data_IF_012843195919
#
_entry.id   IF_012843195919
#
_cell.length_a   1.000
_cell.length_b   1.000
_cell.length_c   1.000
_cell.angle_alpha   90.00
_cell.angle_beta   90.00
_cell.angle_gamma   90.00
#
_symmetry.space_group_name_H-M   'P 1'
#
loop_
_entity.id
_entity.type
_entity.pdbx_description
1 polymer ?
#
# COMPACT_ATOMS: atom_id res chain seq x y z
N UNK A 1 16.17 81.57 5.38
CA UNK A 1 16.49 80.63 3.74
C UNK A 1 15.21 80.63 3.21
N UNK A 2 15.18 80.94 2.03
CA UNK A 2 16.08 81.00 0.71
C UNK A 2 16.29 79.02 0.31
N UNK A 3 15.83 79.05 -1.29
CA UNK A 3 15.57 79.89 -2.43
C UNK A 3 14.80 78.78 -3.09
N UNK A 4 13.84 79.32 -4.29
CA UNK A 4 13.56 78.82 -5.48
C UNK A 4 12.31 77.69 -5.33
N UNK A 5 11.35 77.74 -6.31
CA UNK A 5 10.95 77.74 -7.48
C UNK A 5 11.31 77.13 -8.75
N UNK A 6 10.83 76.16 -9.64
CA UNK A 6 9.59 76.06 -9.65
C UNK A 6 9.52 74.50 -10.92
N UNK A 7 8.38 74.42 -11.28
CA UNK A 7 6.97 74.51 -11.72
C UNK A 7 7.06 73.99 -13.21
N UNK A 8 5.60 73.76 -13.59
CA UNK A 8 5.26 73.49 -15.22
C UNK A 8 6.34 72.82 -16.45
N UNK A 9 5.90 72.15 -17.57
CA UNK A 9 4.96 71.51 -17.46
C UNK A 9 4.77 71.47 -19.83
N UNK A 10 4.52 70.45 -19.85
CA UNK A 10 3.57 70.69 -21.47
C UNK A 10 5.17 69.74 -22.40
N UNK A 11 4.78 69.59 -23.76
CA UNK A 11 4.00 68.69 -24.27
C UNK A 11 4.01 67.80 -25.75
N UNK A 12 3.75 67.02 -25.94
CA UNK A 12 3.36 66.39 -27.45
C UNK A 12 4.04 65.77 -28.35
N UNK A 13 3.92 65.23 -29.36
CA UNK A 13 4.31 64.92 -30.71
C UNK A 13 5.84 64.49 -31.69
N UNK A 14 5.75 63.61 -32.02
CA UNK A 14 4.78 63.18 -33.05
C UNK A 14 5.96 62.09 -34.43
N UNK A 15 5.24 61.03 -34.87
CA UNK A 15 5.62 60.28 -36.02
C UNK A 15 6.70 59.82 -36.80
N UNK A 16 6.77 58.48 -37.14
CA UNK A 16 6.94 57.88 -38.26
C UNK A 16 7.60 56.93 -38.36
N UNK A 17 7.43 55.29 -39.26
CA UNK A 17 7.13 55.16 -40.40
C UNK A 17 8.17 54.88 -41.42
N UNK A 18 7.84 53.67 -41.90
CA UNK A 18 8.89 52.48 -42.96
C UNK A 18 9.50 51.62 -42.19
N UNK A 19 9.13 50.22 -42.36
CA UNK A 19 8.54 49.51 -43.58
C UNK A 19 9.44 49.00 -44.67
N UNK A 20 8.87 47.88 -45.15
CA UNK A 20 9.91 46.90 -46.34
C UNK A 20 10.42 45.42 -45.59
N UNK A 21 10.48 43.94 -45.52
CA UNK A 21 10.12 43.61 -46.93
C UNK A 21 11.79 42.80 -47.14
N UNK A 22 12.14 41.79 -47.99
CA UNK A 22 10.82 40.51 -48.39
C UNK A 22 12.33 39.28 -47.93
N UNK A 23 12.21 37.88 -48.80
CA UNK A 23 10.98 36.79 -48.50
C UNK A 23 11.69 35.52 -48.22
N UNK A 24 11.59 34.32 -48.51
CA UNK A 24 10.12 33.84 -48.64
C UNK A 24 10.32 32.28 -49.63
N UNK A 25 9.21 31.61 -49.13
CA UNK A 25 9.21 30.15 -50.00
C UNK A 25 10.17 28.56 -50.00
N UNK A 26 9.15 27.36 -49.60
CA UNK A 26 8.41 26.30 -50.03
C UNK A 26 7.87 26.39 -49.04
N UNK A 27 6.42 25.36 -48.95
CA UNK A 27 5.80 24.87 -50.14
C UNK A 27 6.09 23.29 -50.00
N UNK A 28 4.87 22.46 -49.85
CA UNK A 28 4.45 21.21 -50.31
C UNK A 28 2.88 21.31 -49.62
N UNK A 29 2.08 21.04 -50.72
CA UNK A 29 0.56 20.47 -49.80
C UNK A 29 0.17 19.66 -50.84
N UNK A 30 -1.68 19.04 -51.12
CA UNK A 30 -1.40 17.74 -51.75
C UNK A 30 -2.08 16.74 -50.33
N UNK A 31 -3.54 15.94 -50.31
CA UNK A 31 -4.48 16.48 -51.37
C UNK A 31 -5.93 16.58 -49.97
N UNK A 32 -6.95 17.30 -50.70
CA UNK A 32 -8.26 16.58 -50.75
C UNK A 32 -8.76 15.54 -50.93
N UNK A 33 -9.91 14.42 -50.22
CA UNK A 33 -11.12 14.18 -50.51
C UNK A 33 -12.13 14.04 -49.57
N UNK A 34 -13.19 14.47 -49.94
CA UNK A 34 -14.08 14.74 -49.32
C UNK A 34 -15.50 13.21 -50.07
N UNK A 35 -16.53 12.00 -49.38
CA UNK A 35 -16.97 11.16 -49.62
C UNK A 35 -17.76 11.12 -48.34
N UNK A 36 -19.06 11.71 -49.05
CA UNK A 36 -20.55 10.89 -48.34
C UNK A 36 -21.21 9.62 -48.66
N UNK A 37 -21.10 8.65 -47.79
CA UNK A 37 -22.08 7.83 -47.93
C UNK A 37 -22.54 6.87 -46.32
N UNK A 38 -23.63 7.07 -46.64
CA UNK A 38 -24.89 6.34 -45.95
C UNK A 38 -24.58 5.07 -45.56
N UNK A 39 -25.11 4.43 -44.62
CA UNK A 39 -25.86 3.60 -43.80
C UNK A 39 -25.16 1.70 -43.90
N UNK A 40 -23.88 1.75 -43.44
CA UNK A 40 -23.46 0.36 -42.99
C UNK A 40 -24.02 -0.48 -41.86
N UNK A 41 -24.33 -1.85 -42.15
CA UNK A 41 -25.17 -2.87 -41.28
C UNK A 41 -23.95 -3.63 -40.07
N UNK A 42 -24.16 -3.02 -39.01
CA UNK A 42 -23.18 -4.18 -38.01
C UNK A 42 -22.99 -5.76 -38.18
N UNK A 43 -21.67 -6.04 -38.46
CA UNK A 43 -21.48 -7.59 -38.36
C UNK A 43 -22.26 -8.49 -37.06
N UNK A 44 -22.88 -9.52 -37.36
CA UNK A 44 -23.26 -10.57 -36.43
C UNK A 44 -22.08 -11.24 -36.17
N UNK A 45 -20.90 -11.40 -35.24
CA UNK A 45 -19.93 -12.46 -34.84
C UNK A 45 -20.68 -13.90 -34.35
N UNK A 46 -20.59 -14.77 -34.55
CA UNK A 46 -21.43 -15.93 -34.48
C UNK A 46 -21.36 -16.29 -33.28
N UNK A 47 -22.43 -17.26 -32.89
CA UNK A 47 -22.41 -18.31 -31.63
C UNK A 47 -21.29 -19.15 -31.95
N UNK A 48 -21.24 -19.35 -30.73
CA UNK A 48 -20.11 -20.80 -30.41
C UNK A 48 -20.87 -21.96 -30.56
N UNK A 49 -20.54 -22.99 -30.34
CA UNK A 49 -21.38 -24.49 -31.18
C UNK A 49 -21.59 -24.79 -29.78
N UNK A 50 -22.33 -25.32 -29.10
CA UNK A 50 -22.69 -26.29 -28.14
C UNK A 50 -21.88 -27.74 -28.31
N UNK A 51 -21.75 -28.30 -27.37
CA UNK A 51 -20.78 -29.68 -27.44
C UNK A 51 -22.30 -30.60 -27.61
N UNK A 52 -22.29 -31.45 -28.32
CA UNK A 52 -23.33 -32.37 -28.83
C UNK A 52 -22.87 -33.75 -27.82
N UNK A 53 -23.57 -34.00 -26.88
CA UNK A 53 -23.40 -35.56 -26.20
C UNK A 53 -24.04 -36.40 -27.39
N UNK A 54 -23.23 -37.03 -27.96
CA UNK A 54 -23.18 -38.36 -28.92
C UNK A 54 -23.37 -39.77 -27.98
N UNK A 55 -24.59 -39.76 -27.51
CA UNK A 55 -24.76 -41.77 -26.75
C UNK A 55 -24.44 -43.15 -27.67
N UNK A 56 -23.46 -43.73 -27.42
CA UNK A 56 -22.93 -44.64 -28.13
C UNK A 56 -23.56 -45.65 -27.39
N UNK A 57 -24.52 -46.31 -28.51
CA UNK A 57 -25.52 -47.16 -28.20
C UNK A 57 -25.03 -48.78 -28.69
N UNK A 58 -24.12 -49.24 -27.80
CA UNK A 58 -23.59 -50.65 -28.21
C UNK A 58 -24.91 -52.05 -28.46
N UNK A 59 -25.22 -52.07 -29.74
CA UNK A 59 -26.09 -53.34 -30.47
C UNK A 59 -24.86 -54.81 -30.10
N UNK A 60 -25.25 -55.25 -28.87
CA UNK A 60 -25.35 -57.06 -28.73
C UNK A 60 -25.85 -57.55 -29.41
N UNK A 61 -24.88 -58.18 -30.61
CA UNK A 61 -25.81 -58.67 -31.49
C UNK A 61 -25.35 -60.64 -31.17
N UNK A 62 -26.50 -60.68 -30.45
CA UNK A 62 -26.70 -62.87 -30.24
C UNK A 62 -25.82 -63.47 -31.65
N UNK A 63 -25.51 -64.04 -31.93
CA UNK A 63 -25.22 -65.22 -32.86
C UNK A 63 -25.69 -66.62 -32.00
N UNK A 64 -26.79 -66.96 -32.63
CA UNK A 64 -27.01 -68.22 -32.31
C UNK A 64 -25.92 -69.46 -33.32
N UNK A 65 -25.61 -70.60 -32.62
CA UNK A 65 -24.97 -71.27 -33.19
C UNK A 65 -25.48 -73.18 -32.51
N UNK A 66 -26.14 -73.66 -33.63
CA UNK A 66 -26.83 -75.32 -32.92
C UNK A 66 -25.76 -76.35 -32.75
N UNK A 67 -25.84 -77.21 -31.69
CA UNK A 67 -25.62 -78.30 -31.21
C UNK A 67 -24.95 -79.32 -31.95
N UNK A 68 -23.82 -80.01 -32.13
CA UNK A 68 -23.59 -81.41 -32.82
C UNK A 68 -22.67 -82.21 -32.13
N UNK A 69 -23.29 -83.22 -31.07
CA UNK A 69 -23.00 -84.10 -30.37
C UNK A 69 -21.50 -84.17 -29.46
N UNK A 70 -21.30 -85.53 -28.99
CA UNK A 70 -19.98 -85.91 -28.39
C UNK A 70 -18.84 -87.09 -28.21
N UNK A 71 -18.22 -87.06 -28.03
CA UNK A 71 -16.98 -87.97 -27.85
C UNK A 71 -15.90 -87.97 -26.44
N UNK A 72 -15.67 -89.13 -25.74
CA UNK A 72 -14.67 -88.86 -24.68
C UNK A 72 -14.26 -90.43 -25.22
N UNK A 73 -13.22 -91.02 -23.80
CA UNK A 73 -11.91 -90.13 -23.46
C UNK A 73 -10.73 -90.60 -24.62
N UNK A 74 -9.76 -90.43 -24.31
CA UNK A 74 -9.06 -91.61 -23.02
C UNK A 74 -7.95 -90.83 -21.97
N UNK A 75 -7.73 -91.82 -20.48
CA UNK A 75 -6.64 -91.23 -20.25
C UNK A 75 -5.01 -91.51 -19.69
N UNK A 76 -4.29 -90.60 -19.54
CA UNK A 76 -2.85 -90.75 -19.14
C UNK A 76 -2.02 -90.11 -20.49
N UNK A 77 -0.63 -89.94 -19.57
CA UNK A 77 0.12 -90.45 -18.27
C UNK A 77 1.23 -89.76 -18.31
N UNK A 78 1.37 -89.12 -16.89
CA UNK A 78 2.59 -88.90 -15.98
C UNK A 78 3.09 -87.50 -16.97
N UNK A 79 3.68 -86.76 -15.71
CA UNK A 79 4.41 -85.50 -16.10
C UNK A 79 5.68 -85.17 -16.09
N UNK A 80 6.52 -83.30 -15.77
CA UNK A 80 7.90 -83.52 -16.00
C UNK A 80 8.36 -82.31 -15.01
N UNK A 81 8.55 -82.93 -13.86
CA UNK A 81 8.92 -82.26 -12.94
C UNK A 81 10.31 -81.45 -13.27
N UNK A 82 10.58 -80.71 -13.58
CA UNK A 82 11.65 -79.17 -13.18
C UNK A 82 11.21 -77.95 -14.65
N UNK A 83 12.33 -77.14 -14.24
CA UNK A 83 12.83 -76.58 -13.19
C UNK A 83 12.49 -74.99 -12.59
N UNK A 84 13.46 -74.25 -11.67
CA UNK A 84 12.63 -73.29 -10.32
C UNK A 84 12.75 -71.76 -11.26
N UNK A 85 12.10 -71.38 -11.80
CA UNK A 85 12.31 -70.02 -12.45
C UNK A 85 10.95 -69.28 -11.18
N UNK A 86 10.11 -69.98 -10.57
CA UNK A 86 9.17 -69.25 -9.90
C UNK A 86 9.47 -68.17 -8.78
N UNK A 87 10.59 -68.19 -8.66
CA UNK A 87 11.21 -66.34 -7.56
C UNK A 87 11.46 -65.86 -8.61
N UNK A 88 11.88 -65.42 -9.41
CA UNK A 88 12.39 -64.37 -9.87
C UNK A 88 11.37 -63.23 -10.57
N UNK A 89 10.08 -63.82 -11.12
CA UNK A 89 8.74 -63.56 -11.04
C UNK A 89 8.18 -62.58 -10.25
N UNK A 90 8.36 -63.28 -8.98
CA UNK A 90 7.67 -62.40 -7.37
C UNK A 90 8.63 -61.08 -7.33
N UNK A 91 9.84 -61.01 -7.46
CA UNK A 91 10.86 -59.97 -7.01
C UNK A 91 10.64 -59.38 -8.47
N UNK A 92 10.92 -59.35 -9.81
CA UNK A 92 10.51 -58.14 -10.52
C UNK A 92 8.91 -57.63 -10.40
N UNK A 93 7.72 -58.49 -10.34
CA UNK A 93 6.78 -57.38 -10.11
C UNK A 93 7.05 -56.75 -8.76
N UNK A 94 7.58 -57.38 -7.67
CA UNK A 94 7.81 -56.32 -6.05
C UNK A 94 8.72 -55.14 -6.44
N UNK A 95 9.74 -55.49 -7.37
CA UNK A 95 10.61 -53.54 -7.54
C UNK A 95 9.40 -53.13 -8.64
N UNK A 96 8.60 -53.76 -9.34
CA UNK A 96 7.86 -52.91 -10.08
C UNK A 96 6.47 -52.47 -9.46
N UNK A 97 6.34 -52.93 -8.19
CA UNK A 97 5.11 -52.26 -7.81
C UNK A 97 5.90 -51.24 -6.72
N UNK A 98 6.71 -51.40 -6.32
CA UNK A 98 7.69 -49.89 -5.49
C UNK A 98 8.34 -48.97 -6.42
N UNK A 99 9.00 -49.44 -7.41
CA UNK A 99 9.13 -48.32 -8.51
C UNK A 99 7.76 -47.24 -8.76
N UNK A 100 6.60 -47.84 -8.92
CA UNK A 100 5.32 -47.56 -9.29
C UNK A 100 4.94 -46.77 -8.30
N UNK A 101 5.23 -47.57 -7.27
CA UNK A 101 4.80 -46.51 -5.40
C UNK A 101 5.19 -45.33 -5.15
N UNK A 102 6.70 -45.70 -5.83
CA UNK A 102 7.54 -43.97 -5.44
C UNK A 102 7.30 -43.12 -6.57
N UNK A 103 6.78 -43.25 -7.68
CA UNK A 103 6.82 -42.44 -8.82
C UNK A 103 5.00 -41.90 -8.40
N UNK A 104 4.11 -42.90 -8.30
CA UNK A 104 3.11 -42.10 -7.87
C UNK A 104 3.15 -41.68 -6.88
N UNK A 105 3.55 -41.91 -5.51
CA UNK A 105 3.44 -40.99 -4.05
C UNK A 105 4.40 -39.57 -3.96
N UNK A 106 5.37 -39.80 -5.22
CA UNK A 106 6.27 -38.22 -5.79
C UNK A 106 5.17 -37.56 -6.62
N UNK A 107 4.63 -38.05 -7.03
CA UNK A 107 3.36 -37.15 -8.13
C UNK A 107 2.23 -37.06 -7.48
N UNK A 108 1.65 -37.45 -6.28
CA UNK A 108 0.70 -37.03 -5.41
C UNK A 108 1.39 -36.15 -4.37
N UNK A 109 2.13 -35.98 -4.44
CA UNK A 109 3.05 -35.29 -3.38
C UNK A 109 2.66 -33.68 -3.70
N UNK A 110 3.46 -33.89 -4.87
CA UNK A 110 4.08 -32.77 -6.32
C UNK A 110 2.24 -32.05 -6.12
N UNK A 111 1.29 -32.45 -6.79
CA UNK A 111 0.04 -32.20 -6.91
C UNK A 111 -0.58 -31.92 -5.57
N UNK A 112 -0.51 -32.15 -4.62
CA UNK A 112 -0.59 -31.45 -3.09
C UNK A 112 0.12 -30.68 -2.78
N UNK A 113 1.21 -30.51 -3.26
CA UNK A 113 2.24 -28.91 -2.64
C UNK A 113 1.81 -28.16 -3.62
N UNK A 114 1.23 -28.58 -5.40
CA UNK A 114 0.52 -27.02 -6.16
C UNK A 114 -0.94 -27.06 -5.74
N UNK A 115 -1.48 -27.28 -5.37
CA UNK A 115 -2.99 -27.31 -5.37
C UNK A 115 -2.78 -27.00 -3.39
N UNK A 116 -2.11 -26.95 -2.69
CA UNK A 116 -2.05 -25.92 -1.50
C UNK A 116 -2.26 -24.36 -1.99
N UNK A 117 -0.33 -24.19 -2.84
CA UNK A 117 0.30 -23.03 -3.22
C UNK A 117 -0.69 -22.40 -3.90
N UNK A 118 -2.01 -22.63 -4.73
CA UNK A 118 -2.81 -22.26 -5.55
C UNK A 118 -3.87 -21.77 -4.70
N UNK A 119 -4.34 -22.61 -3.88
CA UNK A 119 -5.20 -21.92 -2.58
C UNK A 119 -4.98 -20.77 -1.93
N UNK A 120 -3.53 -21.08 -1.81
CA UNK A 120 -2.83 -19.44 -0.98
C UNK A 120 -2.98 -18.48 -1.60
N UNK A 121 -2.21 -18.42 -3.04
CA UNK A 121 -2.48 -17.32 -3.95
C UNK A 121 -3.97 -17.06 -3.87
N UNK A 122 -4.74 -17.55 -4.07
CA UNK A 122 -6.12 -16.85 -4.28
C UNK A 122 -6.51 -16.27 -3.43
N UNK A 123 -6.29 -17.13 -1.83
CA UNK A 123 -6.54 -16.73 -0.46
C UNK A 123 -6.26 -15.24 -0.52
N UNK A 124 -4.68 -14.73 -0.39
CA UNK A 124 -4.33 -13.67 -0.25
C UNK A 124 -4.72 -12.46 -1.37
N UNK A 125 -5.02 -13.39 -2.53
CA UNK A 125 -5.56 -12.35 -3.58
C UNK A 125 -7.09 -11.80 -3.39
N UNK A 126 -8.11 -12.55 -2.51
CA UNK A 126 -8.89 -12.34 -1.76
C UNK A 126 -8.94 -11.36 -0.88
N UNK A 127 -8.10 -10.84 -0.06
CA UNK A 127 -7.87 -10.32 1.56
C UNK A 127 -7.23 -9.21 0.88
N UNK A 128 -6.54 -8.93 0.09
CA UNK A 128 -5.92 -8.07 -0.70
C UNK A 128 -7.02 -7.40 -1.26
N UNK A 129 -8.07 -7.62 -2.45
CA UNK A 129 -8.76 -7.07 -2.33
C UNK A 129 -9.74 -6.77 -2.16
N UNK A 130 -10.59 -7.32 -0.73
CA UNK A 130 -10.96 -6.81 0.33
C UNK A 130 -10.44 -5.60 1.18
N UNK A 131 -9.37 -5.54 1.53
CA UNK A 131 -8.43 -4.69 2.10
C UNK A 131 -8.52 -3.70 1.21
N UNK A 132 -7.99 -3.59 -0.28
CA UNK A 132 -7.94 -2.19 -0.98
C UNK A 132 -9.57 -1.83 -1.50
N UNK A 133 -10.54 -2.50 -1.32
CA UNK A 133 -12.00 -1.96 -0.89
C UNK A 133 -12.27 -1.59 0.43
N UNK A 134 -11.56 -1.97 1.66
CA UNK A 134 -11.94 -1.47 2.58
C UNK A 134 -11.20 -0.04 3.21
N UNK A 135 -10.18 0.38 2.40
CA UNK A 135 -9.33 1.79 2.11
C UNK A 135 -10.93 2.60 1.11
N UNK A 136 -10.93 1.78 0.93
CA UNK A 136 -12.20 3.01 -0.42
C UNK A 136 -13.34 3.37 0.38
N UNK A 137 -13.57 2.28 1.21
CA UNK A 137 -15.11 2.68 2.16
C UNK A 137 -14.44 3.41 3.46
N UNK A 138 -13.49 3.15 3.82
CA UNK A 138 -12.80 4.33 5.11
C UNK A 138 -12.85 5.54 4.41
N UNK A 139 -12.55 5.78 3.40
CA UNK A 139 -12.40 6.99 2.82
C UNK A 139 -13.92 7.27 2.43
N UNK A 140 -14.54 6.54 2.14
CA UNK A 140 -16.14 7.27 1.84
C UNK A 140 -16.87 7.71 3.43
N UNK A 141 -16.22 6.73 4.33
CA UNK A 141 -17.05 7.71 5.73
C UNK A 141 -16.61 8.79 6.30
N UNK A 142 -14.96 8.92 6.32
CA UNK A 142 -14.80 9.88 6.07
C UNK A 142 -14.73 11.43 5.55
N UNK A 143 -15.35 11.26 4.21
CA UNK A 143 -15.60 12.32 3.57
C UNK A 143 -17.04 12.85 3.82
N UNK A 144 -18.07 11.59 4.65
CA UNK A 144 -19.63 12.63 4.98
C UNK A 144 -19.39 13.61 5.72
N UNK A 145 -20.82 14.68 5.48
CA UNK A 145 -20.76 15.33 6.33
C UNK A 145 -20.68 14.98 7.85
N UNK A 146 -19.51 15.69 8.27
CA UNK A 146 -19.60 16.16 9.74
C UNK A 146 -20.83 16.50 10.84
N UNK A 147 -20.74 16.10 11.87
CA UNK A 147 -22.04 16.05 12.50
C UNK A 147 -23.24 14.87 12.30
N UNK A 148 -23.56 14.02 11.17
CA UNK A 148 -24.24 13.27 10.84
C UNK A 148 -23.46 12.12 11.37
N UNK A 149 -25.07 11.34 12.65
CA UNK A 149 -24.52 10.23 13.42
C UNK A 149 -23.94 9.23 12.94
N UNK A 150 -22.56 8.40 13.56
CA UNK A 150 -21.67 7.68 12.96
C UNK A 150 -20.76 7.87 11.81
N UNK A 151 -20.32 9.10 11.72
CA UNK A 151 -19.07 9.45 10.99
C UNK A 151 -18.05 9.06 11.08
N UNK A 152 -16.62 8.58 10.67
CA UNK A 152 -15.47 8.73 11.17
C UNK A 152 -14.57 9.01 11.35
N UNK A 153 -13.85 9.44 12.18
CA UNK A 153 -12.61 10.48 12.84
C UNK A 153 -11.47 9.81 11.90
N UNK A 154 -10.23 10.83 11.57
CA UNK A 154 -8.92 10.63 11.34
C UNK A 154 -8.56 10.59 12.88
N UNK A 155 -8.65 9.63 13.41
CA UNK A 155 -8.11 10.18 14.69
C UNK A 155 -7.36 8.71 15.61
N UNK A 156 -7.45 7.84 14.66
CA UNK A 156 -6.89 6.72 14.98
C UNK A 156 -7.67 5.76 15.26
N UNK A 157 -9.01 6.16 15.99
CA UNK A 157 -10.24 4.88 16.12
C UNK A 157 -10.30 4.07 14.72
N UNK A 158 -10.50 2.54 15.76
CA UNK A 158 -10.64 1.41 14.89
C UNK A 158 -11.59 0.75 14.55
N UNK A 159 -12.24 0.74 13.39
CA UNK A 159 -13.42 0.41 13.06
C UNK A 159 -13.42 -0.93 12.30
N UNK A 160 -13.69 -1.74 12.76
CA UNK A 160 -14.12 -3.34 12.80
C UNK A 160 -15.61 -3.91 11.96
N UNK A 161 -15.23 -4.90 11.50
CA UNK A 161 -16.94 -4.99 10.11
C UNK A 161 -16.56 -6.39 9.91
N UNK A 162 -17.57 -7.51 9.43
CA UNK A 162 -16.98 -8.40 9.02
C UNK A 162 -17.79 -8.40 7.37
N UNK A 163 -17.01 -8.93 5.72
CA UNK A 163 -17.21 -8.84 4.67
C UNK A 163 -16.91 -10.62 4.01
N UNK A 164 -17.84 -10.97 3.29
CA UNK A 164 -17.83 -12.53 2.83
C UNK A 164 -16.96 -13.34 3.81
N UNK A 165 -17.52 -13.19 5.19
CA UNK A 165 -16.94 -14.11 6.30
C UNK A 165 -14.92 -13.65 6.80
N UNK A 166 -14.50 -12.91 6.00
CA UNK A 166 -13.39 -12.15 6.31
C UNK A 166 -13.81 -10.95 7.39
N UNK A 167 -12.79 -11.20 8.12
CA UNK A 167 -12.53 -10.23 9.88
C UNK A 167 -12.06 -8.56 8.81
N UNK A 168 -12.38 -7.80 9.05
CA UNK A 168 -11.94 -6.36 8.31
C UNK A 168 -11.74 -5.35 9.58
N UNK A 169 -10.75 -4.97 9.51
CA UNK A 169 -10.23 -3.96 10.59
C UNK A 169 -9.63 -3.05 9.89
N UNK A 170 -9.49 -1.26 10.41
CA UNK A 170 -9.40 -0.50 9.51
C UNK A 170 -9.29 1.00 10.53
N UNK A 171 -7.83 1.31 10.83
CA UNK A 171 -7.78 2.69 11.70
C UNK A 171 -7.75 4.00 9.75
N UNK A 172 -7.72 5.49 10.80
CA UNK A 172 -7.38 6.20 9.73
C UNK A 172 -6.89 7.52 10.94
N UNK A 173 -5.31 8.02 10.29
CA UNK A 173 -4.77 9.25 11.14
C UNK A 173 -5.06 10.50 10.46
N UNK A 174 -5.04 11.42 10.25
CA UNK A 174 -4.56 12.75 9.04
C UNK A 174 -3.39 12.89 9.70
N UNK A 175 -2.61 12.88 8.21
CA UNK A 175 -1.06 13.31 8.25
C UNK A 175 -0.83 14.21 9.22
N UNK A 176 -1.46 15.68 8.89
CA UNK A 176 -1.13 16.61 9.68
C UNK A 176 -0.80 16.53 11.29
N UNK A 177 -0.63 15.56 10.98
CA UNK A 177 -0.38 15.13 13.21
C UNK A 177 1.02 14.52 12.55
N UNK A 178 2.17 14.42 11.76
CA UNK A 178 2.89 14.58 11.66
C UNK A 178 3.77 15.37 11.12
N UNK A 179 5.42 15.25 11.02
CA UNK A 179 6.12 15.94 10.66
C UNK A 179 6.79 16.03 9.90
N UNK A 180 6.17 16.82 8.55
CA UNK A 180 6.94 16.90 7.15
C UNK A 180 8.22 17.29 6.89
N UNK A 181 9.06 16.38 6.42
CA UNK A 181 10.48 16.28 7.06
C UNK A 181 11.30 17.46 5.57
N UNK A 182 10.41 17.46 4.44
CA UNK A 182 10.18 18.11 3.35
C UNK A 182 10.52 20.15 3.63
N UNK A 183 9.24 20.22 4.85
CA UNK A 183 8.86 21.79 5.09
C UNK A 183 9.13 22.15 6.62
N UNK A 184 9.17 20.98 7.19
CA UNK A 184 9.30 21.27 8.93
C UNK A 184 10.39 22.49 9.20
N UNK A 185 10.13 23.11 10.38
CA UNK A 185 11.32 23.73 10.75
C UNK A 185 12.78 23.25 11.56
N UNK A 186 13.69 23.49 11.22
CA UNK A 186 14.85 23.22 11.93
C UNK A 186 14.24 22.98 13.54
N UNK A 187 13.85 24.09 14.85
CA UNK A 187 13.69 23.60 15.70
C UNK A 187 12.69 22.49 16.21
N UNK A 188 12.05 21.99 15.07
CA UNK A 188 11.08 20.85 15.27
C UNK A 188 11.30 19.60 15.10
N UNK A 189 12.50 19.74 13.93
CA UNK A 189 13.28 18.79 13.09
C UNK A 189 14.26 18.41 14.73
N UNK A 190 15.03 18.91 14.95
CA UNK A 190 15.95 18.45 16.46
C UNK A 190 15.25 18.28 17.54
N UNK A 191 13.98 18.94 17.67
CA UNK A 191 13.35 18.43 18.86
C UNK A 191 12.53 17.03 18.76
N UNK A 192 12.53 16.91 18.01
CA UNK A 192 12.19 15.03 17.05
C UNK A 192 13.05 14.07 17.35
N UNK A 193 14.64 14.68 17.47
CA UNK A 193 15.87 13.89 17.02
C UNK A 193 16.35 14.16 18.46
N UNK A 194 15.90 15.15 19.71
CA UNK A 194 16.41 14.95 20.87
C UNK A 194 15.22 14.33 21.67
N UNK A 195 13.99 14.50 21.56
CA UNK A 195 13.17 13.85 22.15
C UNK A 195 12.71 12.13 22.27
N UNK A 196 12.18 12.08 20.46
CA UNK A 196 12.10 10.49 20.31
C UNK A 196 13.62 10.19 19.72
N UNK A 197 14.43 10.29 19.25
CA UNK A 197 15.98 10.23 18.82
C UNK A 197 16.94 9.20 20.02
N UNK A 198 16.58 10.72 21.21
CA UNK A 198 17.49 10.63 22.59
C UNK A 198 19.05 11.24 22.35
N UNK A 199 18.97 11.97 21.06
CA UNK A 199 20.48 13.17 20.64
C UNK A 199 20.28 13.97 22.08
N UNK A 200 21.79 14.48 22.22
CA UNK A 200 21.99 15.98 22.81
C UNK A 200 21.63 16.97 21.85
N UNK A 201 21.47 18.33 22.13
CA UNK A 201 20.95 18.97 21.43
C UNK A 201 22.78 19.62 20.36
N UNK A 202 23.63 19.03 20.40
CA UNK A 202 24.53 19.34 19.42
C UNK A 202 24.86 18.71 17.90
N UNK A 203 24.82 17.23 18.40
CA UNK A 203 24.64 16.03 17.79
C UNK A 203 23.07 16.03 16.54
N UNK A 204 22.31 16.04 17.20
CA UNK A 204 20.91 15.99 16.59
C UNK A 204 20.82 17.56 16.36
N UNK A 205 21.77 18.82 16.40
CA UNK A 205 21.94 20.32 15.57
C UNK A 205 22.42 19.76 14.60
N UNK A 206 23.52 19.07 14.42
CA UNK A 206 24.80 18.65 13.32
C UNK A 206 23.48 17.59 12.44
N UNK A 207 22.65 16.93 12.67
CA UNK A 207 21.81 16.03 11.90
C UNK A 207 20.94 16.77 10.98
N UNK A 208 20.40 17.66 11.97
CA UNK A 208 19.65 18.76 11.32
C UNK A 208 20.17 19.22 10.09
N UNK A 209 21.14 19.84 10.08
CA UNK A 209 21.98 20.46 9.08
C UNK A 209 22.01 19.59 8.20
N UNK A 210 22.83 18.55 8.41
CA UNK A 210 23.36 17.14 7.00
C UNK A 210 21.77 16.82 6.63
N UNK A 211 20.63 16.90 7.17
CA UNK A 211 19.00 16.67 6.58
C UNK A 211 18.66 18.10 5.94
N UNK A 212 19.30 19.13 6.11
CA UNK A 212 19.13 20.70 5.53
C UNK A 212 20.39 19.92 4.01
N UNK A 213 21.20 19.66 4.04
CA UNK A 213 21.96 19.62 2.73
C UNK A 213 21.79 18.50 1.98
N UNK A 214 20.67 17.53 2.65
CA UNK A 214 20.31 16.49 1.70
C UNK A 214 19.32 17.39 0.61
N UNK A 215 18.47 18.17 1.16
CA UNK A 215 17.17 18.31 0.47
C UNK A 215 16.92 19.62 -0.24
N UNK A 216 17.66 21.02 -0.03
CA UNK A 216 17.88 21.85 -0.63
C UNK A 216 18.81 21.77 -2.07
N UNK A 217 18.96 22.86 -3.11
CA UNK A 217 19.01 22.28 -4.28
C UNK A 217 20.43 22.86 -5.01
N UNK A 218 21.20 23.29 -4.28
CA UNK A 218 22.62 23.85 -4.43
C UNK A 218 23.74 22.49 -3.52
N UNK A 219 24.70 23.15 -3.64
CA UNK A 219 26.07 22.09 -3.10
C UNK A 219 26.39 23.00 -2.17
N UNK A 220 26.26 24.15 -1.32
CA UNK A 220 26.23 24.90 -0.49
C UNK A 220 26.18 24.39 1.37
N UNK A 221 27.11 23.07 2.01
CA UNK A 221 26.96 22.86 2.76
C UNK A 221 27.00 23.72 3.86
N UNK A 222 26.21 23.68 4.86
CA UNK A 222 25.50 23.95 6.19
C UNK A 222 26.87 23.63 7.36
N UNK A 223 26.37 24.94 8.15
CA UNK A 223 27.76 25.04 9.02
C UNK A 223 28.43 23.91 9.85
N UNK A 224 27.37 22.68 10.11
CA UNK A 224 27.39 21.00 10.51
C UNK A 224 27.06 20.07 9.37
N UNK A 225 26.75 20.78 8.17
CA UNK A 225 26.14 19.97 7.45
C UNK A 225 26.75 18.60 6.70
N UNK A 226 26.65 18.16 5.56
CA UNK A 226 27.14 16.85 5.07
C UNK A 226 27.19 17.08 3.49
N UNK A 227 28.28 17.63 2.06
CA UNK A 227 27.98 17.58 0.83
C UNK A 227 28.35 15.91 0.33
N UNK A 228 28.28 16.12 -1.07
CA UNK A 228 28.67 15.01 -1.73
C UNK A 228 30.07 14.44 -1.85
N UNK A 229 30.88 15.55 -1.18
CA UNK A 229 32.69 15.38 -0.60
C UNK A 229 32.28 14.89 0.51
N UNK A 230 31.68 14.85 1.69
CA UNK A 230 31.71 13.91 2.62
C UNK A 230 31.00 12.61 2.81
N UNK A 231 30.06 12.34 1.69
CA UNK A 231 29.75 11.18 1.54
C UNK A 231 30.99 10.31 0.78
N UNK A 232 31.46 11.30 -0.15
CA UNK A 232 32.46 10.35 -0.41
C UNK A 232 33.44 10.41 0.35
N UNK A 233 33.81 10.63 1.30
CA UNK A 233 34.97 10.75 2.32
C UNK A 233 34.79 9.54 3.41
N UNK A 234 33.52 9.94 3.58
CA UNK A 234 32.50 8.16 4.46
C UNK A 234 32.55 6.83 3.61
N UNK A 235 33.23 7.22 2.16
CA UNK A 235 33.33 6.02 1.85
C UNK A 235 31.65 5.00 1.01
N UNK A 236 30.55 6.30 0.77
CA UNK A 236 29.22 5.77 0.65
C UNK A 236 29.56 5.87 -1.09
N UNK A 237 28.85 4.76 -1.61
CA UNK A 237 28.48 4.87 -2.98
C UNK A 237 27.46 5.91 -3.72
N UNK A 238 27.43 6.91 -3.09
CA UNK A 238 26.31 7.80 -3.72
C UNK A 238 26.02 8.88 -2.53
N UNK A 239 26.12 10.24 -3.17
CA UNK A 239 26.02 11.55 -2.57
C UNK A 239 24.61 11.72 -1.99
N UNK A 240 24.36 13.13 -1.50
CA UNK A 240 22.90 13.50 -1.21
C UNK A 240 22.22 13.70 -2.32
N UNK A 241 20.70 13.61 -2.12
CA UNK A 241 20.13 13.92 -2.83
C UNK A 241 19.48 15.37 -3.68
N UNK A 242 20.23 16.50 -3.14
CA UNK A 242 19.75 17.79 -3.23
C UNK A 242 18.58 18.47 -3.51
N UNK A 243 17.38 17.50 -3.21
CA UNK A 243 16.09 16.99 -3.51
C UNK A 243 15.09 17.00 -2.67
N UNK A 244 14.07 17.56 -2.77
CA UNK A 244 13.05 17.07 -1.52
C UNK A 244 12.68 15.33 -1.35
N UNK A 245 12.60 14.81 -0.25
CA UNK A 245 12.85 13.80 -0.01
C UNK A 245 10.98 13.09 -0.88
N UNK A 246 11.02 11.82 -1.41
CA UNK A 246 10.08 10.97 -1.78
C UNK A 246 9.48 10.17 -0.94
N UNK A 247 10.44 9.77 -0.50
CA UNK A 247 9.92 8.79 1.03
C UNK A 247 10.77 8.85 2.65
N UNK A 248 10.39 8.64 3.38
CA UNK A 248 10.84 8.72 4.68
C UNK A 248 11.57 7.68 4.80
N UNK A 249 11.61 6.50 4.36
CA UNK A 249 12.62 5.54 4.15
C UNK A 249 13.93 6.05 3.84
N UNK A 250 13.58 7.44 3.02
CA UNK A 250 15.51 7.55 2.15
C UNK A 250 15.90 8.45 2.94
N UNK A 251 15.48 8.70 4.72
CA UNK A 251 16.02 9.30 6.00
C UNK A 251 17.50 8.17 6.20
N UNK A 252 17.29 7.14 5.58
CA UNK A 252 18.36 6.13 6.06
C UNK A 252 19.69 6.34 5.63
N UNK A 253 19.55 6.95 4.31
CA UNK A 253 20.86 7.09 3.72
C UNK A 253 21.34 8.37 4.16
N UNK A 254 21.25 8.69 4.95
CA UNK A 254 21.32 10.65 5.31
C UNK A 254 22.76 10.57 6.51
N UNK A 255 23.94 10.82 5.78
CA UNK A 255 25.02 10.94 6.98
C UNK A 255 24.74 10.81 7.87
N UNK A 256 25.49 10.04 8.88
CA UNK A 256 24.46 9.85 10.28
C UNK A 256 23.45 9.33 11.09
N UNK A 257 22.35 9.06 10.10
CA UNK A 257 21.54 8.36 10.53
C UNK A 257 21.51 6.69 10.61
N UNK A 258 21.25 6.14 11.61
CA UNK A 258 21.77 5.13 12.33
C UNK A 258 19.79 4.13 12.09
N UNK A 259 19.96 2.79 11.76
CA UNK A 259 18.67 2.07 11.68
C UNK A 259 18.02 2.54 12.91
N UNK A 260 18.70 2.42 14.04
CA UNK A 260 18.24 2.45 15.46
C UNK A 260 17.82 3.57 16.03
N UNK A 261 18.21 4.71 15.31
CA UNK A 261 17.40 6.52 15.53
C UNK A 261 16.27 6.52 14.19
N UNK A 262 16.72 5.93 13.22
CA UNK A 262 15.49 5.85 12.04
C UNK A 262 14.14 5.06 13.01
N UNK A 263 14.48 4.38 13.37
CA UNK A 263 12.91 3.28 14.10
C UNK A 263 12.24 4.15 15.20
N UNK A 264 12.86 5.16 15.62
CA UNK A 264 12.37 5.76 16.72
C UNK A 264 11.34 7.16 16.56
N UNK A 265 11.96 7.58 14.91
CA UNK A 265 11.32 9.03 14.19
C UNK A 265 10.47 8.54 13.08
N UNK A 266 10.97 7.60 12.34
CA UNK A 266 10.10 7.47 10.83
C UNK A 266 8.16 7.40 11.47
N UNK A 267 7.94 6.82 12.38
CA UNK A 267 6.11 6.90 12.87
C UNK A 267 6.09 8.47 13.06
N UNK A 268 6.61 9.22 13.39
CA UNK A 268 6.23 10.53 13.46
C UNK A 268 6.63 11.38 12.04
N UNK A 269 7.26 10.80 11.28
CA UNK A 269 7.63 11.94 9.81
C UNK A 269 6.78 11.68 8.76
N UNK A 270 6.44 12.76 7.90
CA UNK A 270 5.59 12.74 6.54
C UNK A 270 6.67 13.10 5.65
N UNK A 271 6.18 12.98 4.25
CA UNK A 271 7.11 13.93 2.98
C UNK A 271 5.38 14.64 2.42
N UNK A 272 4.39 14.15 2.65
CA UNK A 272 2.97 14.64 2.09
C UNK A 272 2.10 15.87 2.48
N UNK A 273 2.63 16.41 3.55
CA UNK A 273 1.28 17.43 3.94
C UNK A 273 1.85 19.02 3.67
N UNK A 274 3.82 19.08 3.49
CA UNK A 274 4.02 20.41 2.86
C UNK A 274 4.32 21.15 4.74
N UNK A 275 3.53 20.98 5.51
CA UNK A 275 3.49 22.00 6.77
C UNK A 275 4.52 21.68 7.61
N UNK A 276 4.88 23.69 7.79
CA UNK A 276 6.32 23.69 8.67
C UNK A 276 6.21 23.34 10.02
N UNK A 277 4.99 23.36 10.59
CA UNK A 277 4.71 22.73 11.89
C UNK A 277 3.19 21.51 11.83
N UNK A 278 3.16 21.10 12.72
CA UNK A 278 1.93 20.38 12.88
C UNK A 278 0.90 20.40 13.78
N UNK A 279 -0.83 19.93 13.07
CA UNK A 279 -1.57 19.81 13.58
C UNK A 279 -1.80 18.55 15.38
N UNK A 280 -2.09 19.54 16.14
CA UNK A 280 -2.06 18.92 17.55
C UNK A 280 -3.26 18.22 18.09
N UNK A 281 -4.75 18.23 17.17
CA UNK A 281 -5.39 17.55 17.35
C UNK A 281 -5.26 16.23 16.62
N UNK A 282 -4.50 15.94 15.85
CA UNK A 282 -4.43 14.43 15.70
C UNK A 282 -2.13 14.50 15.73
N UNK A 283 -1.53 15.14 16.42
CA UNK A 283 -0.27 14.76 16.54
C UNK A 283 0.18 13.55 17.65
N UNK A 284 0.58 12.68 17.46
CA UNK A 284 1.30 11.92 18.71
C UNK A 284 1.86 12.16 20.11
N UNK A 285 1.71 11.59 20.98
CA UNK A 285 2.74 12.45 22.38
C UNK A 285 4.16 12.63 21.91
N UNK A 286 4.81 11.77 21.11
CA UNK A 286 6.47 11.76 20.26
C UNK A 286 6.15 13.78 19.70
N UNK A 287 5.69 13.36 18.29
CA UNK A 287 5.28 14.41 17.59
C UNK A 287 5.15 15.68 18.86
N UNK A 288 4.11 15.76 19.85
CA UNK A 288 3.38 17.28 20.58
C UNK A 288 5.23 17.53 21.32
N UNK A 289 5.87 16.33 21.99
CA UNK A 289 6.97 17.02 22.71
C UNK A 289 8.47 17.04 21.61
N UNK A 290 8.39 16.84 20.37
CA UNK A 290 9.01 17.97 19.93
C UNK A 290 8.75 19.43 19.36
N UNK A 291 7.84 19.88 19.73
CA UNK A 291 7.55 21.51 19.49
C UNK A 291 8.49 22.22 20.66
N UNK A 292 8.78 23.37 20.19
CA UNK A 292 9.41 24.37 20.62
C UNK A 292 8.33 24.54 22.41
N UNK A 293 9.21 24.41 23.24
CA UNK A 293 8.75 24.80 24.73
C UNK A 293 7.81 23.49 25.14
N UNK A 294 7.50 22.65 24.58
CA UNK A 294 6.92 21.66 25.06
C UNK A 294 7.56 21.18 25.88
N UNK A 295 6.80 20.43 27.43
CA UNK A 295 7.25 19.79 28.36
C UNK A 295 6.16 18.08 28.44
N UNK A 296 6.58 17.03 29.14
CA UNK A 296 6.22 16.13 29.75
C UNK A 296 4.48 16.59 30.08
N UNK A 297 4.69 17.14 30.97
CA UNK A 297 3.47 18.02 31.68
C UNK A 297 2.31 19.08 31.31
N UNK A 298 3.17 19.49 30.19
CA UNK A 298 1.66 19.89 29.38
C UNK A 298 1.11 18.98 27.98
N UNK A 299 2.22 18.51 27.79
CA UNK A 299 1.82 17.08 26.75
C UNK A 299 0.51 16.19 27.18
N UNK A 300 0.87 15.54 28.71
CA UNK A 300 -0.05 14.98 29.05
C UNK A 300 -1.44 15.34 29.58
N UNK A 301 -1.22 16.43 29.98
CA UNK A 301 -2.31 17.37 30.21
C UNK A 301 -3.34 17.45 29.38
N UNK A 302 -2.43 18.45 27.99
CA UNK A 302 -3.64 18.03 26.50
C UNK A 302 -3.87 16.94 26.33
N UNK A 303 -2.83 15.99 26.29
CA UNK A 303 -3.72 14.89 25.64
C UNK A 303 -4.60 13.92 26.58
N UNK A 304 -4.89 14.15 28.06
CA UNK A 304 -6.35 13.57 28.56
C UNK A 304 -7.19 15.03 27.92
N UNK A 305 -7.14 15.75 28.26
CA UNK A 305 -8.45 16.71 27.68
C UNK A 305 -8.68 16.80 26.06
N UNK A 306 -7.91 16.20 25.61
CA UNK A 306 -7.82 15.68 24.05
C UNK A 306 -9.03 14.60 23.88
N UNK A 307 -8.85 13.76 24.56
CA UNK A 307 -9.02 12.25 24.57
C UNK A 307 -11.18 12.95 25.35
N UNK A 308 -10.66 13.35 26.20
CA UNK A 308 -11.75 13.43 27.23
C UNK A 308 -13.16 14.42 25.89
N UNK A 309 -12.85 15.44 25.20
CA UNK A 309 -12.95 16.47 24.27
C UNK A 309 -13.79 15.78 23.09
N UNK A 310 -12.61 14.40 22.85
CA UNK A 310 -13.05 13.48 21.71
C UNK A 310 -14.00 12.30 21.84
N UNK A 311 -14.12 12.01 23.28
CA UNK A 311 -15.04 10.94 23.56
C UNK A 311 -16.68 11.48 23.82
N UNK A 312 -16.66 12.51 24.37
CA UNK A 312 -17.71 13.55 24.75
C UNK A 312 -18.14 14.07 22.62
N UNK A 313 -17.48 13.68 21.75
CA UNK A 313 -17.83 14.44 20.49
C UNK A 313 -17.49 15.79 19.89
N UNK A 314 -16.92 16.35 21.07
CA UNK A 314 -16.24 18.02 20.91
C UNK A 314 -15.21 17.69 20.06
N UNK A 315 -14.97 19.38 19.67
CA UNK A 315 -13.58 19.76 19.14
C UNK A 315 -12.60 19.21 19.91
N UNK A 316 -11.32 18.98 19.57
CA UNK A 316 -9.68 18.85 20.16
C UNK A 316 -9.94 20.34 20.88
N UNK A 317 -9.23 20.80 22.03
CA UNK A 317 -8.68 21.95 22.31
C UNK A 317 -7.32 22.18 21.66
N UNK A 318 -7.02 23.32 21.68
CA UNK A 318 -6.18 24.10 21.37
C UNK A 318 -5.34 23.98 22.17
N UNK A 319 -3.52 23.75 21.63
CA UNK A 319 -3.28 23.47 21.96
C UNK A 319 -1.69 24.37 22.76
N UNK A 320 -1.70 24.89 24.27
CA UNK A 320 -1.16 25.99 24.18
C UNK A 320 0.18 26.58 24.58
N UNK A 321 0.50 26.10 23.44
CA UNK A 321 1.93 26.67 23.02
C UNK A 321 1.79 26.66 21.41
N UNK A 322 2.77 27.41 20.95
CA UNK A 322 3.09 27.52 19.20
C UNK A 322 3.38 27.31 18.72
N UNK A 323 3.34 26.65 17.33
CA UNK A 323 3.96 25.53 16.70
C UNK A 323 2.90 24.76 15.91
N UNK A 324 1.80 24.51 16.26
CA UNK A 324 0.43 24.11 16.13
C UNK A 324 -0.13 24.56 15.11
N UNK A 325 -0.18 23.92 13.75
CA UNK A 325 -1.11 24.84 12.76
C UNK A 325 -2.39 24.12 12.35
N UNK A 326 -3.37 24.61 12.71
CA UNK A 326 -4.72 23.82 13.30
C UNK A 326 -5.42 24.13 11.85
N UNK A 327 -5.06 22.97 10.80
CA UNK A 327 -6.29 22.76 9.59
C UNK A 327 -5.51 21.32 9.60
N UNK A 328 -6.68 20.61 9.62
CA UNK A 328 -7.04 19.21 8.92
C UNK A 328 -6.74 18.95 7.47
N UNK A 329 -6.01 18.80 6.70
CA UNK A 329 -6.09 18.38 5.57
C UNK A 329 -6.57 18.03 4.72
N UNK A 330 -7.09 16.58 5.15
CA UNK A 330 -7.85 15.92 4.35
C UNK A 330 -6.62 14.63 3.74
N UNK A 331 -5.44 14.81 4.41
CA UNK A 331 -4.41 13.35 3.63
C UNK A 331 -4.63 12.39 4.98
N UNK A 332 -5.17 11.41 4.17
CA UNK A 332 -5.61 10.38 5.62
C UNK A 332 -3.88 9.14 4.98
N UNK A 333 -3.51 8.61 6.23
CA UNK A 333 -2.82 7.29 6.32
C UNK A 333 -4.23 6.58 6.96
N UNK A 334 -4.16 5.29 5.79
CA UNK A 334 -5.27 4.47 5.95
C UNK A 334 -4.86 3.10 6.21
N UNK A 335 -5.16 2.67 7.10
CA UNK A 335 -3.93 0.96 7.76
C UNK A 335 -5.72 0.17 7.54
N UNK A 336 -5.73 -0.99 7.01
CA UNK A 336 -6.12 -1.89 6.80
C UNK A 336 -5.96 -2.95 6.74
N UNK A 337 -6.39 -4.19 7.72
CA UNK A 337 -6.10 -5.43 7.90
C UNK A 337 -7.46 -6.10 7.84
N UNK A 338 -7.22 -7.29 7.10
CA UNK A 338 -8.10 -8.23 6.20
C UNK A 338 -7.56 -9.51 6.71
N UNK A 339 -7.87 -10.57 7.66
CA UNK A 339 -8.53 -12.08 7.85
C UNK A 339 -9.02 -12.70 7.19
N UNK A 340 -8.87 -13.22 6.47
CA UNK A 340 -9.74 -14.71 5.29
C UNK A 340 -10.64 -15.44 6.17
N UNK A 341 -11.61 -16.05 6.05
CA UNK A 341 -11.89 -17.31 6.93
C UNK A 341 -10.58 -18.71 7.06
N UNK A 342 -9.98 -19.04 5.93
CA UNK A 342 -8.94 -20.07 5.74
C UNK A 342 -7.36 -19.42 6.64
N UNK A 343 -7.57 -18.59 7.61
CA UNK A 343 -6.58 -18.04 7.97
C UNK A 343 -5.24 -17.17 7.48
N UNK A 344 -5.45 -16.56 6.28
CA UNK A 344 -4.80 -15.77 5.95
C UNK A 344 -5.19 -14.55 6.10
N UNK A 345 -3.65 -13.17 6.17
CA UNK A 345 -3.88 -11.64 6.84
C UNK A 345 -3.12 -11.37 5.73
N UNK A 346 -3.87 -9.93 5.13
CA UNK A 346 -2.97 -9.16 4.25
C UNK A 346 -3.12 -7.84 5.33
N UNK A 347 -2.82 -6.62 5.12
CA UNK A 347 -2.35 -5.48 5.45
C UNK A 347 -2.08 -4.27 4.75
N UNK A 348 -3.17 -3.55 3.90
CA UNK A 348 -3.02 -2.60 2.99
C UNK A 348 -2.73 -1.16 4.43
N UNK A 349 -1.95 -0.70 3.97
CA UNK A 349 -1.12 0.65 4.05
C UNK A 349 -1.37 1.73 3.10
N UNK A 350 -2.01 2.89 2.75
CA UNK A 350 -2.39 3.73 1.93
C UNK A 350 -2.64 5.39 2.56
N UNK A 351 -1.77 6.15 1.86
CA UNK A 351 -1.74 8.08 2.04
C UNK A 351 -2.73 7.94 0.90
N UNK A 352 -3.72 8.78 1.35
CA UNK A 352 -5.00 9.47 0.54
C UNK A 352 -4.97 10.84 0.74
N UNK A 353 -5.61 11.68 -0.39
CA UNK A 353 -5.44 12.88 -0.36
C UNK A 353 -6.62 13.07 -0.68
N UNK A 354 -7.54 14.25 -0.36
CA UNK A 354 -8.54 14.31 -0.86
C UNK A 354 -8.15 15.44 -2.24
N UNK A 355 -8.69 15.03 -3.47
CA UNK A 355 -8.63 16.29 -4.11
C UNK A 355 -9.67 17.28 -4.15
N UNK A 356 -9.19 18.41 -4.82
CA UNK A 356 -9.08 19.75 -4.73
C UNK A 356 -10.28 19.79 -5.35
N UNK A 357 -10.48 19.46 -6.62
CA UNK A 357 -11.46 19.37 -8.13
C UNK A 357 -12.30 18.56 -7.90
N UNK A 358 -13.44 18.45 -7.78
CA UNK A 358 -14.58 17.44 -8.31
C UNK A 358 -14.39 16.29 -9.56
N UNK A 359 -13.33 17.09 -10.30
CA UNK A 359 -13.04 15.51 -11.46
C UNK A 359 -11.87 14.75 -10.96
N UNK A 360 -11.54 15.00 -9.38
CA UNK A 360 -10.46 13.79 -8.71
C UNK A 360 -10.46 14.18 -7.65
N UNK A 361 -11.78 13.26 -7.11
CA UNK A 361 -12.04 13.03 -5.45
C UNK A 361 -10.82 12.71 -5.05
N UNK A 362 -10.25 11.76 -5.50
CA UNK A 362 -9.43 11.42 -4.20
C UNK A 362 -7.65 11.27 -5.09
N UNK A 363 -6.87 11.34 -4.58
CA UNK A 363 -5.61 10.97 -5.21
C UNK A 363 -4.50 10.46 -3.98
N UNK A 364 -4.10 9.21 -4.57
CA UNK A 364 -3.48 8.11 -3.70
C UNK A 364 -1.71 8.64 -3.81
N UNK A 365 -1.28 8.79 -2.85
CA UNK A 365 0.28 9.13 -2.64
C UNK A 365 1.35 8.16 -2.40
N UNK A 366 0.51 7.21 -1.50
CA UNK A 366 1.36 6.05 -1.37
C UNK A 366 0.72 5.00 -0.85
N UNK A 367 0.87 3.78 -1.34
CA UNK A 367 0.59 2.75 -1.69
C UNK A 367 1.00 1.48 -1.16
N UNK A 368 1.17 0.94 -0.38
CA UNK A 368 2.04 -0.35 0.66
C UNK A 368 1.44 -1.33 1.24
N UNK A 369 2.15 -2.25 1.53
CA UNK A 369 1.89 -3.66 1.89
C UNK A 369 2.54 -3.64 3.50
N UNK A 370 1.55 -3.42 4.87
CA UNK A 370 1.59 -3.16 6.04
C UNK A 370 2.41 -4.54 6.83
N UNK A 371 2.83 -3.99 7.91
CA UNK A 371 3.57 -5.06 8.43
C UNK A 371 3.04 -5.43 9.89
N UNK A 372 2.75 -4.15 10.57
CA UNK A 372 1.99 -3.53 11.67
C UNK A 372 0.12 -4.57 11.82
N UNK A 373 -0.05 -5.13 13.01
CA UNK A 373 -1.64 -5.75 12.51
C UNK A 373 -2.59 -4.80 14.00
N UNK A 374 -3.47 -3.96 13.42
CA UNK A 374 -4.29 -3.66 14.33
C UNK A 374 -5.02 -4.16 15.15
N UNK A 375 -5.50 -5.86 14.73
CA UNK A 375 -6.21 -6.20 15.73
C UNK A 375 -5.35 -7.27 16.49
N UNK A 376 -3.94 -7.35 16.32
CA UNK A 376 -2.87 -7.46 17.32
C UNK A 376 -2.48 -6.41 18.18
N UNK A 377 -2.64 -5.46 17.98
CA UNK A 377 -1.98 -4.15 18.92
C UNK A 377 -3.29 -3.60 19.60
N UNK A 378 -5.16 -3.34 19.39
CA UNK A 378 -5.99 -3.22 19.83
C UNK A 378 -6.15 -4.12 20.73
N UNK A 379 -5.59 -5.08 21.12
CA UNK A 379 -5.85 -6.39 22.22
C UNK A 379 -7.00 -7.41 21.74
N UNK A 380 -7.22 -8.47 22.33
CA UNK A 380 -8.36 -9.55 22.16
C UNK A 380 -9.75 -8.85 22.75
N UNK A 381 -10.61 -8.92 22.25
CA UNK A 381 -11.66 -8.62 23.01
C UNK A 381 -12.40 -9.45 24.22
N UNK A 382 -12.36 -8.94 25.06
CA UNK A 382 -12.34 -10.17 26.68
C UNK A 382 -13.39 -11.01 26.31
N UNK A 383 -13.19 -12.31 26.34
CA UNK A 383 -14.06 -13.49 25.42
C UNK A 383 -15.29 -13.20 26.69
N UNK A 384 -16.77 -12.93 26.02
CA UNK A 384 -17.59 -13.51 26.37
C UNK A 384 -17.86 -14.40 27.94
N UNK A 385 -18.39 -13.83 28.46
CA UNK A 385 -18.21 -14.47 30.19
C UNK A 385 -19.43 -15.44 30.29
N UNK A 386 -18.68 -16.81 30.21
CA UNK A 386 -19.23 -17.83 30.00
C UNK A 386 -20.17 -18.46 31.13
N UNK A 387 -21.57 -17.58 31.10
CA UNK A 387 -22.67 -18.18 32.16
C UNK A 387 -22.40 -19.31 32.53
N UNK A 388 -21.78 -19.62 33.81
CA UNK A 388 -22.32 -20.91 34.52
C UNK A 388 -23.45 -20.98 35.42
N UNK A 389 -24.35 -21.44 34.83
CA UNK A 389 -25.39 -21.93 35.02
C UNK A 389 -25.70 -22.13 36.05
N UNK A 390 -26.03 -22.15 37.50
CA UNK A 390 -26.60 -22.73 38.97
C UNK A 390 -27.55 -23.84 38.77
N UNK A 391 -27.48 -25.14 38.86
CA UNK A 391 -28.60 -26.42 38.78
C UNK A 391 -28.40 -26.38 40.01
N UNK A 392 -29.52 -26.83 40.69
CA UNK A 392 -29.58 -27.30 42.02
C UNK A 392 -28.07 -26.59 43.09
#
# INVERSE_FOLDING_TARGET
MARSLGRSAHSAHAHSDGCQAREGRRMAAVDRRAADCSRGRMPRVGRQPQPVCRSLSVRIRRRRHTRLFAAAPPRGARGDPGDRQRGIALILVLWLTVLLTVIAGSFAYGMRTEALAARNTVSLAQARALADGAVNRTVFELMRAQGTPGVWSADGSVHVWEDEGARIAVSALDESGKIDINAASDPLLKGLLQTAGGLDSDTASKLVDIIGDWKDADDLRRPNGAEASDYQAAGLPYKPANAAFEAVAELQRVLGMTPALYSKIADSLTVHTRMAGVNPAYASRTVLLALPGATPEIVDTYLAQRRDALADKLQAPAFPLGGGVGAALGIWRIRAEVTVPDGAIFVRDAVIRRGADGRRLLVVLEWSEGDRRILADAGAPEGNERVRGKSN
#
